data_IF_637360618425
#
_entry.id   IF_637360618425
#
_cell.length_a   1.000
_cell.length_b   1.000
_cell.length_c   1.000
_cell.angle_alpha   90.00
_cell.angle_beta   90.00
_cell.angle_gamma   90.00
#
_symmetry.space_group_name_H-M   'P 1'
#
loop_
_entity.id
_entity.type
_entity.pdbx_description
1 polymer ?
#
# COMPACT_ATOMS: atom_id res chain seq x y z
N UNK A 1 -3.77 2.99 -8.20
CA UNK A 1 -3.39 2.68 -7.16
C UNK A 1 -4.68 2.87 -6.22
N UNK A 2 -4.48 1.62 -5.79
CA UNK A 2 -5.93 1.51 -5.10
C UNK A 2 -5.64 0.56 -3.71
N UNK A 3 -5.88 0.59 -2.58
CA UNK A 3 -5.96 0.52 -1.08
C UNK A 3 -7.08 0.08 -0.31
N UNK A 4 -7.38 -0.89 0.11
CA UNK A 4 -8.92 -0.99 1.06
C UNK A 4 -8.16 -2.49 2.26
N UNK A 5 -8.76 -1.62 2.91
CA UNK A 5 -8.97 -2.33 4.46
C UNK A 5 -10.92 -2.13 5.14
N UNK A 6 -10.89 -3.27 5.81
CA UNK A 6 -12.30 -3.30 6.53
C UNK A 6 -12.01 -4.06 7.59
N UNK A 7 -12.64 -3.85 8.97
CA UNK A 7 -12.43 -5.15 10.06
C UNK A 7 -14.00 -5.98 9.86
N UNK A 8 -13.53 -7.20 10.67
CA UNK A 8 -14.71 -7.94 10.54
C UNK A 8 -14.23 -8.80 11.26
N UNK A 9 -15.06 -9.95 12.40
CA UNK A 9 -15.38 -9.92 13.58
C UNK A 9 -13.66 -10.88 14.03
N UNK A 10 -13.51 -11.34 13.30
CA UNK A 10 -12.07 -12.16 13.38
C UNK A 10 -10.59 -11.32 13.50
N UNK A 11 -10.79 -9.76 12.62
CA UNK A 11 -9.45 -9.47 12.69
C UNK A 11 -9.59 -8.13 11.56
N UNK A 12 -8.84 -7.64 10.81
CA UNK A 12 -8.55 -7.02 10.11
C UNK A 12 -7.81 -7.75 8.62
N UNK A 13 -8.60 -7.28 6.67
CA UNK A 13 -8.07 -7.82 6.11
C UNK A 13 -7.67 -6.29 5.40
N UNK A 14 -6.24 -6.59 4.52
CA UNK A 14 -5.90 -5.38 4.01
C UNK A 14 -5.48 -6.04 2.66
N UNK A 15 -6.15 -5.59 1.61
CA UNK A 15 -5.63 -5.74 -0.32
C UNK A 15 -5.17 -4.75 -0.72
N UNK A 16 -4.35 -4.52 -1.14
CA UNK A 16 -3.64 -3.82 -2.39
C UNK A 16 -3.42 -4.39 -3.66
N UNK A 17 -3.16 -3.15 -4.62
CA UNK A 17 -2.55 -3.44 -6.12
C UNK A 17 -1.28 -3.20 -5.89
N UNK A 18 -0.43 -3.56 -6.69
CA UNK A 18 1.35 -3.38 -6.96
C UNK A 18 1.82 -2.21 -8.38
N UNK A 19 0.82 -1.75 -8.77
CA UNK A 19 1.51 -1.10 -9.98
C UNK A 19 1.64 0.49 -9.75
N UNK A 20 2.75 0.80 -10.18
CA UNK A 20 3.39 2.09 -9.97
C UNK A 20 3.28 2.72 -11.19
N UNK A 21 3.28 4.00 -11.17
CA UNK A 21 3.48 4.92 -12.94
C UNK A 21 3.95 6.16 -12.67
N UNK A 22 4.53 6.33 -13.74
CA UNK A 22 4.78 8.14 -14.27
C UNK A 22 4.33 8.82 -15.11
N UNK A 23 3.20 9.23 -14.99
CA UNK A 23 2.13 9.72 -15.99
C UNK A 23 1.62 8.50 -16.58
N UNK A 24 1.45 8.04 -18.02
CA UNK A 24 1.50 6.88 -18.56
C UNK A 24 2.33 5.95 -18.54
N UNK A 25 3.46 6.03 -17.85
CA UNK A 25 4.22 4.96 -18.15
C UNK A 25 4.37 3.84 -16.62
N UNK A 26 3.95 2.79 -17.30
CA UNK A 26 4.10 2.00 -15.82
C UNK A 26 5.22 1.75 -15.64
N UNK A 27 5.85 2.63 -14.16
CA UNK A 27 7.35 1.86 -14.13
C UNK A 27 7.77 1.17 -13.82
N UNK A 28 6.54 0.34 -12.42
CA UNK A 28 7.05 -0.75 -11.99
C UNK A 28 5.34 -2.20 -11.65
N UNK A 29 5.05 -3.26 -11.90
CA UNK A 29 4.00 -4.03 -11.87
C UNK A 29 4.23 -4.51 -10.54
N UNK A 30 5.61 -4.19 -9.64
CA UNK A 30 6.22 -5.32 -8.26
C UNK A 30 6.18 -4.58 -6.92
N UNK A 31 5.18 -3.19 -7.18
CA UNK A 31 5.42 -1.70 -6.16
C UNK A 31 5.26 -2.89 -4.96
N UNK A 32 5.55 -3.14 -3.38
CA UNK A 32 5.10 -3.23 -2.76
C UNK A 32 4.35 -2.08 -1.79
N UNK A 33 2.93 -2.41 -1.35
CA UNK A 33 2.37 -0.94 -1.29
C UNK A 33 1.88 -1.37 0.42
N UNK A 34 2.46 -2.67 1.01
CA UNK A 34 2.47 -2.51 2.33
C UNK A 34 3.30 -2.39 3.13
N UNK A 35 3.59 -1.41 4.10
CA UNK A 35 4.54 -0.85 4.53
C UNK A 35 4.21 -1.76 6.50
N UNK A 36 5.37 -2.64 6.93
CA UNK A 36 5.37 -3.45 8.20
C UNK A 36 5.96 -2.11 9.16
N UNK A 37 4.97 -1.42 9.79
CA UNK A 37 5.74 -0.68 11.08
C UNK A 37 6.02 -0.86 12.27
N UNK A 38 5.32 -2.22 12.66
CA UNK A 38 5.78 -2.79 13.99
C UNK A 38 5.22 -4.53 13.88
N UNK A 39 5.51 -5.40 14.44
CA UNK A 39 5.20 -6.46 14.68
C UNK A 39 3.02 -6.74 14.93
N UNK A 40 2.64 -5.55 15.23
CA UNK A 40 1.20 -5.76 15.08
C UNK A 40 0.55 -4.16 14.20
N UNK A 41 1.49 -3.61 13.81
CA UNK A 41 0.98 -2.24 13.18
C UNK A 41 1.48 -1.82 11.20
N UNK A 42 0.47 -2.13 10.26
CA UNK A 42 0.60 -2.59 9.16
C UNK A 42 -0.17 -0.89 8.66
N UNK A 43 0.30 0.03 7.54
CA UNK A 43 -0.03 0.94 6.79
C UNK A 43 -0.36 0.51 5.09
N UNK A 44 -0.94 0.97 4.37
CA UNK A 44 -0.96 1.23 2.75
C UNK A 44 -0.46 2.40 2.72
N UNK A 45 0.21 2.00 1.39
CA UNK A 45 0.95 3.54 0.68
C UNK A 45 -0.28 3.74 -0.48
N UNK A 46 -0.69 5.15 -0.74
CA UNK A 46 -1.59 5.66 -1.86
C UNK A 46 -0.87 7.33 -1.80
N UNK A 47 -0.59 7.84 -3.03
CA UNK A 47 0.01 9.22 -3.15
C UNK A 47 1.16 9.19 -3.97
N UNK A 48 1.59 10.41 -3.20
CA UNK A 48 3.85 10.16 -3.32
C UNK A 48 4.33 8.94 -2.88
N UNK A 49 4.62 8.20 -4.08
CA UNK A 49 5.65 7.00 -3.17
C UNK A 49 6.74 7.53 -2.16
N UNK A 50 7.72 8.57 -2.17
CA UNK A 50 8.67 8.58 -1.44
C UNK A 50 8.28 9.57 -0.31
N UNK A 51 6.99 10.10 -0.28
CA UNK A 51 6.38 10.80 0.72
C UNK A 51 5.91 9.90 1.78
N UNK A 52 5.26 8.76 1.44
CA UNK A 52 4.62 7.40 1.89
C UNK A 52 5.11 6.55 2.54
N UNK A 53 6.85 6.22 2.03
CA UNK A 53 7.79 5.73 2.39
C UNK A 53 8.16 6.51 3.31
N UNK A 54 8.44 7.24 3.42
CA UNK A 54 9.88 8.21 4.29
C UNK A 54 8.77 8.47 5.94
N UNK A 55 7.50 9.00 5.40
CA UNK A 55 6.71 9.59 6.64
C UNK A 55 5.80 8.40 7.33
#
# INVERSE_FOLDING_TARGET
>A
TTTLAFVFKEGVIMAVDSRATMGNFISSETVRKVIEISPRKLATIAGGAADCQYW
#
